data_IF_702042423065
#
_entry.id   IF_702042423065
#
_cell.length_a   1.000
_cell.length_b   1.000
_cell.length_c   1.000
_cell.angle_alpha   90.00
_cell.angle_beta   90.00
_cell.angle_gamma   90.00
#
_symmetry.space_group_name_H-M   'P 1'
#
loop_
_entity.id
_entity.type
_entity.pdbx_description
1 polymer ?
#
# COMPACT_ATOMS: atom_id res chain seq x y z
N UNK A 1 10.45 32.48 -11.91
CA UNK A 1 10.27 31.16 -12.19
C UNK A 1 10.33 29.99 -11.44
N UNK A 2 11.97 30.39 -10.82
CA UNK A 2 12.45 29.69 -9.84
C UNK A 2 11.87 28.70 -9.00
N UNK A 3 10.75 29.42 -7.99
CA UNK A 3 9.63 29.33 -7.11
C UNK A 3 8.77 28.47 -7.38
N UNK A 4 8.74 28.42 -8.39
CA UNK A 4 7.59 27.52 -9.11
C UNK A 4 8.38 26.21 -8.96
N UNK A 5 9.64 26.06 -9.63
CA UNK A 5 10.37 25.07 -10.51
C UNK A 5 10.56 23.78 -8.32
N UNK A 6 10.70 24.81 -7.53
CA UNK A 6 10.97 24.32 -6.26
C UNK A 6 9.64 23.53 -6.21
N UNK A 7 8.92 24.22 -6.00
CA UNK A 7 7.40 23.53 -5.21
C UNK A 7 7.11 22.45 -6.03
N UNK A 8 7.48 22.28 -7.46
CA UNK A 8 7.03 21.15 -8.19
C UNK A 8 7.80 20.11 -7.78
N UNK A 9 9.31 20.08 -7.78
CA UNK A 9 10.26 18.96 -7.56
C UNK A 9 9.52 18.46 -5.78
N UNK A 10 9.21 19.21 -5.69
CA UNK A 10 9.03 18.95 -3.94
C UNK A 10 7.95 18.25 -3.76
N UNK A 11 6.74 18.51 -4.43
CA UNK A 11 5.67 17.35 -4.97
C UNK A 11 5.70 16.22 -5.80
N UNK A 12 6.81 16.02 -6.76
CA UNK A 12 7.10 15.23 -7.71
C UNK A 12 7.89 14.16 -6.30
N UNK A 13 8.84 14.69 -5.81
CA UNK A 13 9.36 13.62 -4.82
C UNK A 13 8.50 12.94 -3.68
N UNK A 14 7.53 14.12 -3.39
CA UNK A 14 6.62 13.43 -2.19
C UNK A 14 6.24 12.23 -2.74
N UNK A 15 5.38 12.50 -3.61
CA UNK A 15 4.83 11.56 -4.18
C UNK A 15 5.50 10.25 -4.63
N UNK A 16 6.36 10.58 -5.49
CA UNK A 16 7.21 8.91 -5.32
C UNK A 16 8.02 8.49 -4.17
N UNK A 17 8.14 9.22 -3.42
CA UNK A 17 8.42 8.87 -1.68
C UNK A 17 7.57 7.72 -1.59
N UNK A 18 6.17 8.58 -1.62
CA UNK A 18 4.48 7.79 -0.89
C UNK A 18 4.74 6.54 -1.67
N UNK A 19 4.97 6.33 -2.76
CA UNK A 19 4.88 5.03 -3.86
C UNK A 19 5.27 4.03 -3.49
N UNK A 20 6.81 4.59 -3.33
CA UNK A 20 7.79 3.63 -2.86
C UNK A 20 7.64 2.96 -1.31
N UNK A 21 6.97 3.62 -0.29
CA UNK A 21 6.52 3.22 0.98
C UNK A 21 5.60 2.65 0.71
N UNK A 22 4.74 2.54 -0.07
CA UNK A 22 3.58 1.55 0.31
C UNK A 22 3.45 0.31 -0.80
N UNK A 23 4.80 0.41 -1.85
CA UNK A 23 5.36 -1.10 -1.88
C UNK A 23 5.82 -1.25 -1.29
N UNK A 24 6.83 -1.25 -0.67
CA UNK A 24 7.59 -1.38 0.89
C UNK A 24 6.59 -1.92 2.05
N UNK A 25 5.60 -0.99 2.30
CA UNK A 25 4.69 -2.11 3.17
C UNK A 25 3.86 -3.43 2.58
N UNK A 26 3.38 -3.29 1.56
CA UNK A 26 2.89 -4.31 0.89
C UNK A 26 3.95 -5.67 1.31
N UNK A 27 5.25 -5.42 1.01
CA UNK A 27 6.50 -6.15 1.20
C UNK A 27 6.13 -6.65 2.37
N UNK A 28 6.58 -5.51 3.47
CA UNK A 28 6.79 -6.25 5.17
C UNK A 28 5.57 -7.14 5.12
N UNK A 29 4.22 -6.74 4.76
CA UNK A 29 2.91 -7.09 5.55
C UNK A 29 2.66 -8.90 4.89
N UNK A 30 3.16 -8.67 3.64
CA UNK A 30 3.43 -9.91 3.38
C UNK A 30 4.08 -11.58 3.64
N UNK A 31 5.56 -10.85 4.24
CA UNK A 31 6.59 -11.13 5.03
C UNK A 31 6.30 -11.52 6.78
N UNK A 32 5.30 -10.72 6.61
CA UNK A 32 4.63 -11.01 8.38
C UNK A 32 3.84 -11.75 8.10
N UNK A 33 2.77 -12.11 7.12
CA UNK A 33 1.86 -13.00 6.90
C UNK A 33 2.13 -14.11 6.76
N UNK A 34 3.54 -14.70 5.89
CA UNK A 34 3.85 -15.96 5.52
C UNK A 34 4.47 -16.32 7.14
N UNK A 35 5.82 -15.41 7.24
CA UNK A 35 6.04 -15.92 8.82
C UNK A 35 5.00 -16.32 9.90
N UNK A 36 4.07 -15.97 9.75
CA UNK A 36 2.80 -16.23 10.90
C UNK A 36 1.72 -17.25 10.06
N UNK A 37 1.94 -17.64 9.26
CA UNK A 37 1.33 -18.74 8.59
C UNK A 37 2.31 -20.45 8.71
N UNK A 38 3.55 -20.13 8.43
CA UNK A 38 4.42 -21.32 8.47
C UNK A 38 4.85 -21.42 10.22
N UNK A 39 4.66 -20.42 11.58
CA UNK A 39 5.33 -20.86 12.46
C UNK A 39 4.64 -20.04 13.68
N UNK A 40 3.08 -19.73 13.20
CA UNK A 40 2.17 -19.01 14.20
C UNK A 40 2.58 -17.96 14.84
N UNK A 41 1.64 -17.08 15.23
CA UNK A 41 1.40 -15.37 15.66
C UNK A 41 2.08 -15.08 16.73
N UNK A 42 2.87 -15.91 17.49
CA UNK A 42 3.34 -15.43 18.88
C UNK A 42 4.70 -15.23 18.17
N UNK A 43 4.97 -13.79 18.31
CA UNK A 43 6.35 -13.48 18.15
C UNK A 43 7.86 -14.25 18.99
N UNK A 44 7.61 -14.81 20.35
CA UNK A 44 8.07 -15.34 20.83
C UNK A 44 8.54 -16.75 20.73
N UNK A 45 7.91 -17.14 19.62
CA UNK A 45 8.24 -18.74 19.46
C UNK A 45 8.26 -18.99 17.89
N UNK A 46 8.93 -17.63 17.44
CA UNK A 46 8.44 -17.63 15.90
C UNK A 46 9.43 -16.63 15.59
N UNK A 47 10.99 -16.69 15.43
CA UNK A 47 11.89 -15.92 15.61
C UNK A 47 11.81 -15.06 14.19
N UNK A 48 11.05 -15.96 12.99
CA UNK A 48 11.10 -15.44 11.60
C UNK A 48 9.96 -14.28 11.95
N UNK A 49 8.62 -14.76 11.94
CA UNK A 49 7.79 -13.59 12.66
C UNK A 49 8.19 -12.30 13.17
N UNK A 50 9.53 -12.60 14.59
CA UNK A 50 10.09 -10.90 15.09
C UNK A 50 10.70 -10.40 14.14
N UNK A 51 11.80 -10.92 13.54
CA UNK A 51 12.36 -9.82 12.38
C UNK A 51 11.44 -9.73 11.64
N UNK A 52 10.37 -10.00 10.79
CA UNK A 52 9.66 -9.26 10.06
C UNK A 52 8.34 -8.36 10.99
N UNK A 53 8.60 -8.37 11.84
CA UNK A 53 7.31 -6.88 12.58
C UNK A 53 8.53 -6.24 13.09
N UNK A 54 9.49 -6.80 13.68
CA UNK A 54 10.55 -5.69 13.80
C UNK A 54 11.54 -4.85 12.17
N UNK A 55 11.46 -5.14 11.14
CA UNK A 55 11.48 -4.30 10.19
C UNK A 55 10.33 -3.58 9.79
N UNK A 56 8.96 -3.81 9.64
CA UNK A 56 7.60 -3.39 9.57
C UNK A 56 7.82 -2.16 10.31
N UNK A 57 8.32 -2.66 11.99
CA UNK A 57 8.54 -1.09 12.62
C UNK A 57 9.26 -0.12 13.04
N UNK A 58 10.11 -0.81 12.05
CA UNK A 58 11.16 0.10 11.71
C UNK A 58 11.33 0.58 10.12
N UNK A 59 10.35 0.80 9.87
CA UNK A 59 9.34 1.05 8.12
C UNK A 59 8.29 2.18 8.96
N UNK A 60 7.71 2.13 10.07
CA UNK A 60 6.64 3.41 10.74
C UNK A 60 5.75 2.37 9.84
N UNK A 61 5.27 1.31 10.12
CA UNK A 61 4.02 0.38 9.46
C UNK A 61 3.42 0.28 11.05
N UNK A 62 2.15 0.89 10.60
CA UNK A 62 1.34 0.86 11.42
C UNK A 62 0.69 -0.32 12.53
N UNK A 63 0.61 -0.33 13.46
CA UNK A 63 0.49 -1.40 14.44
C UNK A 63 -0.53 -2.49 14.04
N UNK A 64 -1.55 -1.63 13.87
CA UNK A 64 -2.95 -2.47 13.27
C UNK A 64 -2.84 -3.00 11.51
N UNK A 65 -1.81 -2.67 11.08
CA UNK A 65 -1.37 -3.37 10.10
C UNK A 65 -0.49 -4.32 10.09
N UNK A 66 0.13 -4.36 11.53
CA UNK A 66 1.24 -5.72 11.63
C UNK A 66 0.48 -6.46 12.10
N UNK A 67 -0.56 -6.45 13.32
CA UNK A 67 -1.46 -7.17 13.79
C UNK A 67 -2.36 -7.91 12.62
N UNK A 68 -2.95 -7.17 11.79
CA UNK A 68 -4.16 -7.63 10.79
C UNK A 68 -3.37 -8.51 9.74
N UNK A 69 -1.86 -8.41 9.50
CA UNK A 69 -0.93 -9.38 8.81
C UNK A 69 -0.88 -10.04 9.13
N UNK A 70 -0.76 -10.43 10.28
CA UNK A 70 -0.56 -11.35 11.94
C UNK A 70 -1.95 -12.50 11.33
N UNK A 71 -2.97 -12.06 11.63
CA UNK A 71 -3.95 -12.27 11.65
C UNK A 71 -4.52 -12.99 10.58
N UNK A 72 -3.77 -12.39 8.97
CA UNK A 72 -4.05 -12.88 8.23
C UNK A 72 -3.39 -14.45 7.48
N UNK A 73 -2.34 -14.12 8.34
CA UNK A 73 -1.09 -15.57 8.31
C UNK A 73 -1.87 -16.95 9.11
N UNK A 74 -2.27 -16.68 10.16
CA UNK A 74 -2.94 -17.35 11.06
C UNK A 74 -4.70 -17.89 11.08
N UNK A 75 -5.09 -17.48 9.56
CA UNK A 75 -6.86 -17.84 9.13
C UNK A 75 -7.46 -17.00 9.79
N UNK A 76 -7.21 -16.30 10.95
CA UNK A 76 -8.26 -15.32 11.73
C UNK A 76 -8.66 -14.82 11.06
N UNK A 77 -8.44 -13.56 9.80
CA UNK A 77 -9.29 -12.85 8.71
C UNK A 77 -8.31 -13.41 7.56
N UNK A 78 -9.61 -13.44 6.55
CA UNK A 78 -9.34 -14.07 5.70
C UNK A 78 -7.89 -13.59 4.79
N UNK A 79 -7.50 -14.54 4.01
CA UNK A 79 -6.30 -14.05 3.73
C UNK A 79 -6.07 -12.90 2.31
N UNK A 80 -6.07 -11.38 2.95
CA UNK A 80 -5.66 -10.79 1.81
C UNK A 80 -4.23 -10.60 0.98
N UNK A 81 -4.05 -11.22 -0.32
CA UNK A 81 -2.43 -10.69 -0.86
C UNK A 81 -2.72 -9.44 -1.86
N UNK A 82 -1.58 -8.55 -1.25
CA UNK A 82 -1.67 -7.44 -1.49
C UNK A 82 -0.89 -7.63 -3.40
N UNK A 83 -2.00 -6.78 -4.22
CA UNK A 83 -1.65 -7.19 -5.57
C UNK A 83 -1.57 -5.74 -5.69
N UNK A 84 -0.58 -5.68 -6.88
CA UNK A 84 -0.22 -4.23 -7.50
C UNK A 84 -1.37 -4.06 -8.67
N UNK A 85 -2.20 -3.30 -9.30
CA UNK A 85 -3.03 -2.97 -10.11
C UNK A 85 -2.74 -1.39 -10.75
N UNK A 86 -3.57 -1.23 -12.10
CA UNK A 86 -3.42 0.00 -12.86
C UNK A 86 -4.66 0.08 -13.13
N UNK A 87 -4.57 1.70 -12.70
CA UNK A 87 -5.81 2.85 -13.37
C UNK A 87 -5.45 3.35 -14.54
N UNK A 88 -6.33 3.61 -15.51
CA UNK A 88 -6.19 4.48 -16.24
C UNK A 88 -7.09 5.21 -16.71
N UNK A 89 -7.38 6.83 -16.67
CA UNK A 89 -8.35 7.50 -16.38
C UNK A 89 -7.92 9.40 -17.04
N UNK A 90 -8.74 9.83 -17.02
CA UNK A 90 -8.87 11.41 -17.46
C UNK A 90 -8.67 12.36 -16.62
N UNK A 91 -8.21 13.24 -16.28
CA UNK A 91 -7.78 14.25 -15.21
C UNK A 91 -8.59 15.74 -15.64
N UNK A 92 -9.14 16.77 -15.30
CA UNK A 92 -9.62 17.93 -15.94
C UNK A 92 -8.39 18.08 -17.50
N UNK A 93 -9.53 18.59 -17.81
CA UNK A 93 -9.39 18.92 -19.40
C UNK A 93 -8.34 17.85 -20.27
N UNK A 94 -8.65 16.78 -20.27
CA UNK A 94 -8.05 15.49 -21.19
C UNK A 94 -7.02 15.14 -20.16
N UNK A 95 -6.53 15.33 -19.27
CA UNK A 95 -5.09 14.75 -18.85
C UNK A 95 -5.44 13.28 -18.97
N UNK A 96 -4.15 12.50 -19.44
CA UNK A 96 -4.42 11.32 -19.43
C UNK A 96 -3.70 11.21 -17.89
N UNK A 97 -4.25 9.87 -16.54
CA UNK A 97 -3.56 9.91 -15.62
C UNK A 97 -3.70 8.30 -15.90
N UNK A 98 -2.21 7.81 -15.01
CA UNK A 98 -1.76 6.45 -15.40
C UNK A 98 -1.37 6.08 -13.86
N UNK A 99 -2.23 5.45 -13.07
CA UNK A 99 -2.30 5.36 -11.07
C UNK A 99 -1.92 3.51 -11.06
N UNK A 100 -0.56 3.88 -10.22
CA UNK A 100 -0.43 2.32 -9.53
C UNK A 100 -1.07 2.08 -8.18
N UNK A 101 -1.97 1.29 -7.94
CA UNK A 101 -2.67 0.99 -6.39
C UNK A 101 -1.51 -0.18 -6.12
N UNK A 102 -1.42 -0.30 -5.05
CA UNK A 102 -1.66 -1.38 -4.40
C UNK A 102 -2.21 -1.75 -3.09
N UNK A 103 -2.85 -2.81 -3.49
CA UNK A 103 -4.24 -3.24 -2.81
C UNK A 103 -4.09 -4.57 -2.10
N UNK A 104 -5.08 -4.99 -0.76
CA UNK A 104 -5.05 -6.12 -1.11
C UNK A 104 -6.65 -6.94 -1.57
N UNK A 105 -7.33 -5.46 -1.76
CA UNK A 105 -8.94 -5.53 -2.01
C UNK A 105 -8.89 -4.84 -3.51
N UNK A 106 -8.88 -5.58 -4.71
CA UNK A 106 -9.31 -5.03 -5.74
C UNK A 106 -10.98 -4.20 -5.78
N UNK A 107 -11.76 -5.14 -5.41
CA UNK A 107 -13.25 -4.22 -5.53
C UNK A 107 -13.06 -2.84 -4.47
N UNK A 108 -12.34 -2.99 -3.66
CA UNK A 108 -12.29 -1.15 -3.22
C UNK A 108 -11.46 -0.36 -3.64
N UNK A 109 -10.34 -0.75 -3.71
CA UNK A 109 -9.43 0.07 -4.78
C UNK A 109 -9.65 0.79 -6.10
N UNK A 110 -10.67 0.13 -7.12
CA UNK A 110 -11.39 0.02 -7.97
C UNK A 110 -12.33 1.11 -7.84
N UNK A 111 -13.27 1.44 -6.54
CA UNK A 111 -13.88 2.16 -5.88
C UNK A 111 -13.56 3.52 -5.42
N UNK A 112 -12.99 3.28 -4.49
CA UNK A 112 -12.05 4.90 -4.46
C UNK A 112 -11.27 5.35 -5.02
N UNK A 113 -10.87 4.63 -6.26
CA UNK A 113 -10.12 5.33 -7.76
C UNK A 113 -10.66 5.83 -8.37
N UNK A 114 -12.10 5.43 -8.86
CA UNK A 114 -13.38 5.56 -9.36
C UNK A 114 -13.76 6.93 -8.56
N UNK A 115 -14.17 7.19 -7.37
CA UNK A 115 -14.59 8.40 -6.53
C UNK A 115 -13.53 9.53 -6.32
N UNK A 116 -12.18 9.07 -6.78
CA UNK A 116 -11.33 10.05 -6.36
C UNK A 116 -11.40 10.85 -7.80
N UNK A 117 -11.15 9.95 -9.24
CA UNK A 117 -11.56 10.54 -10.34
C UNK A 117 -12.59 11.37 -10.34
N UNK A 118 -13.85 10.99 -9.84
CA UNK A 118 -15.11 11.90 -10.29
C UNK A 118 -14.80 13.04 -9.42
N UNK A 119 -14.37 12.90 -7.54
CA UNK A 119 -14.73 14.11 -7.60
C UNK A 119 -13.71 15.38 -7.81
N UNK A 120 -12.73 14.76 -9.03
CA UNK A 120 -11.76 16.09 -9.00
C UNK A 120 -12.16 15.97 -10.91
N UNK A 121 -13.29 15.94 -11.22
CA UNK A 121 -13.91 16.11 -12.45
C UNK A 121 -13.26 15.58 -13.19
N UNK A 122 -12.76 14.59 -13.41
CA UNK A 122 -12.25 13.40 -13.85
C UNK A 122 -13.37 12.26 -14.10
N UNK A 123 -12.48 11.24 -15.51
CA UNK A 123 -13.18 10.15 -15.68
C UNK A 123 -12.27 9.09 -15.70
N UNK A 124 -12.50 7.70 -15.23
CA UNK A 124 -11.66 6.14 -14.84
C UNK A 124 -11.78 6.05 -16.30
N UNK A 125 -10.81 5.76 -17.37
CA UNK A 125 -11.14 4.84 -18.41
C UNK A 125 -11.39 3.72 -18.18
#
# INVERSE_FOLDING_TARGET
MSGHSKWANIKHRKGRQDAKRGKLFGKLAKAIEVAARNGGGNTEFNPTLATAVDKAKAASMPNDNVERAIKRGTGEVEGAIYEETFYEGYGPGGVALYVQVLTDNRNRAASDVRSAFTRHNGNLG
#
